data_IF_516589813993
#
_entry.id   IF_516589813993
#
_cell.length_a   1.000
_cell.length_b   1.000
_cell.length_c   1.000
_cell.angle_alpha   90.00
_cell.angle_beta   90.00
_cell.angle_gamma   90.00
#
_symmetry.space_group_name_H-M   'P 1'
#
loop_
_entity.id
_entity.type
_entity.pdbx_description
1 polymer ?
#
# COMPACT_ATOMS: atom_id res chain seq x y z
N UNK A 1 45.48 -33.98 10.60
CA UNK A 1 45.46 -32.46 10.31
C UNK A 1 44.01 -32.34 10.11
N UNK A 2 43.52 -31.93 11.69
CA UNK A 2 41.65 -30.99 11.39
C UNK A 2 41.90 -30.34 10.40
N UNK A 3 40.80 -30.11 9.50
CA UNK A 3 41.00 -28.40 8.39
C UNK A 3 39.87 -28.14 9.36
N UNK A 4 39.75 -26.87 10.36
CA UNK A 4 39.39 -26.18 10.89
C UNK A 4 39.14 -24.90 10.14
N UNK A 5 38.07 -24.93 9.09
CA UNK A 5 37.85 -24.21 8.00
C UNK A 5 36.21 -23.43 8.89
N UNK A 6 37.28 -21.81 9.65
CA UNK A 6 36.36 -20.93 10.69
C UNK A 6 35.45 -20.62 9.65
N UNK A 7 34.07 -20.79 9.53
CA UNK A 7 33.16 -20.15 8.12
C UNK A 7 33.05 -18.57 8.46
N UNK A 8 33.57 -17.73 8.27
CA UNK A 8 33.48 -16.37 8.89
C UNK A 8 32.08 -16.17 8.77
N UNK A 9 31.48 -15.27 9.52
CA UNK A 9 30.28 -14.67 9.59
C UNK A 9 30.21 -13.89 8.36
N UNK A 10 28.90 -14.47 7.04
CA UNK A 10 28.59 -13.70 5.81
C UNK A 10 27.85 -12.25 6.53
N UNK A 11 28.73 -11.19 6.67
CA UNK A 11 27.83 -10.12 7.07
C UNK A 11 26.59 -9.91 6.18
N UNK A 12 25.77 -10.36 7.08
CA UNK A 12 24.40 -9.48 6.31
C UNK A 12 24.18 -8.05 6.17
N UNK A 13 24.06 -7.86 5.05
CA UNK A 13 23.95 -6.84 3.95
C UNK A 13 23.01 -6.55 4.48
N UNK A 14 22.42 -5.23 5.49
CA UNK A 14 20.93 -5.29 5.18
C UNK A 14 20.64 -3.56 4.43
N UNK A 15 19.38 -3.71 4.06
CA UNK A 15 19.61 -3.02 2.84
C UNK A 15 19.10 -1.69 3.80
N UNK A 16 19.33 -0.44 3.22
CA UNK A 16 18.87 1.14 3.95
C UNK A 16 18.80 1.77 2.57
N UNK A 17 17.81 2.71 3.06
CA UNK A 17 17.22 3.86 2.48
C UNK A 17 18.38 4.89 1.96
N UNK A 18 19.11 4.72 0.34
CA UNK A 18 19.94 5.62 0.12
C UNK A 18 20.05 7.39 0.22
N UNK A 19 18.76 7.85 0.46
CA UNK A 19 18.53 9.18 1.43
C UNK A 19 16.99 9.29 1.49
N UNK A 20 17.10 10.20 2.43
CA UNK A 20 15.79 10.67 3.67
C UNK A 20 14.42 11.35 2.62
N UNK A 21 15.37 12.02 1.31
CA UNK A 21 13.55 12.54 0.44
C UNK A 21 13.35 11.09 -0.16
N UNK A 22 14.40 10.19 -0.73
CA UNK A 22 13.98 8.79 -1.64
C UNK A 22 13.10 8.27 -0.79
N UNK A 23 13.28 8.06 0.47
CA UNK A 23 12.58 7.19 1.98
C UNK A 23 11.35 8.06 1.61
N UNK A 24 10.78 9.36 2.01
CA UNK A 24 9.81 10.20 2.11
C UNK A 24 9.13 10.72 0.67
N UNK A 25 9.34 10.60 -0.17
CA UNK A 25 8.97 10.30 -1.45
C UNK A 25 8.57 8.83 -1.87
N UNK A 26 9.15 7.42 -1.13
CA UNK A 26 8.35 6.09 -1.44
C UNK A 26 7.42 5.90 -0.31
N UNK A 27 7.55 6.69 1.00
CA UNK A 27 5.99 6.36 1.85
C UNK A 27 4.70 7.97 1.15
N UNK A 28 4.76 8.47 0.37
CA UNK A 28 4.44 9.05 0.15
C UNK A 28 3.65 9.01 -1.06
N UNK A 29 4.17 8.50 -2.00
CA UNK A 29 4.11 7.47 -2.99
C UNK A 29 2.95 6.24 -2.29
N UNK A 30 3.26 5.37 -1.26
CA UNK A 30 2.56 4.18 -0.76
C UNK A 30 0.63 4.99 -0.30
N UNK A 31 1.07 6.01 0.22
CA UNK A 31 -0.35 6.96 1.00
C UNK A 31 -0.99 7.79 -0.48
N UNK A 32 -0.33 8.09 -1.27
CA UNK A 32 -1.21 8.47 -2.05
C UNK A 32 -1.73 7.59 -3.50
N UNK A 33 -2.78 7.24 -3.37
CA UNK A 33 -3.39 6.35 -4.35
C UNK A 33 -5.09 6.72 -5.06
N UNK A 34 -5.43 5.35 -5.53
CA UNK A 34 -7.01 5.56 -6.20
C UNK A 34 -8.07 5.78 -5.16
N UNK A 35 -7.35 5.40 -3.11
CA UNK A 35 -8.48 6.15 -2.28
C UNK A 35 -8.78 7.54 -2.42
N UNK A 36 -7.34 8.14 -3.26
CA UNK A 36 -7.68 10.26 -2.76
C UNK A 36 -8.19 10.61 -3.90
N UNK A 37 -8.25 9.71 -5.19
CA UNK A 37 -9.04 10.28 -6.57
C UNK A 37 -10.16 9.85 -6.65
N UNK A 38 -10.59 8.67 -6.60
CA UNK A 38 -12.13 8.04 -6.98
C UNK A 38 -12.72 7.80 -5.26
N UNK A 39 -12.45 7.24 -4.56
CA UNK A 39 -13.36 7.19 -2.43
C UNK A 39 -13.58 8.43 -2.31
N UNK A 40 -12.21 9.35 -2.07
CA UNK A 40 -12.18 10.62 -0.90
C UNK A 40 -13.15 11.69 -2.07
N UNK A 41 -13.66 11.91 -3.34
CA UNK A 41 -14.45 12.57 -4.01
C UNK A 41 -16.27 12.36 -3.61
N UNK A 42 -15.76 11.09 -3.88
CA UNK A 42 -17.38 10.28 -4.11
C UNK A 42 -18.01 10.27 -2.60
N UNK A 43 -17.18 10.50 -1.31
CA UNK A 43 -17.34 10.04 -0.26
C UNK A 43 -18.01 11.57 0.33
N UNK A 44 -16.80 12.50 0.08
CA UNK A 44 -17.28 14.07 -0.16
C UNK A 44 -18.76 14.40 -0.33
N UNK A 45 -18.38 14.01 -1.21
CA UNK A 45 -19.77 14.79 -2.41
C UNK A 45 -21.47 13.72 -1.63
N UNK A 46 -21.34 12.57 -0.98
CA UNK A 46 -22.18 12.08 -0.59
C UNK A 46 -22.62 12.46 0.81
N UNK A 47 -21.76 12.75 1.22
CA UNK A 47 -22.24 13.22 2.94
C UNK A 47 -21.92 14.69 2.97
N UNK A 48 -22.20 15.43 2.33
CA UNK A 48 -23.01 16.67 2.32
C UNK A 48 -21.51 17.51 2.26
N UNK A 49 -20.43 17.08 1.09
CA UNK A 49 -19.52 18.39 0.37
C UNK A 49 -18.33 18.61 1.60
N UNK A 50 -18.29 19.78 1.52
CA UNK A 50 -17.79 20.53 2.53
C UNK A 50 -17.71 20.43 4.03
N UNK A 51 -18.96 19.73 4.39
CA UNK A 51 -19.13 19.44 5.81
C UNK A 51 -18.64 18.39 6.16
N UNK A 52 -18.26 17.73 5.60
CA UNK A 52 -17.35 16.21 5.68
C UNK A 52 -16.12 16.05 6.18
N UNK A 53 -15.75 17.59 5.56
CA UNK A 53 -14.40 17.95 5.82
C UNK A 53 -14.07 18.04 7.00
N UNK A 54 -14.64 18.18 7.98
CA UNK A 54 -14.73 18.41 9.15
C UNK A 54 -14.42 17.01 10.22
N UNK A 55 -15.30 16.14 9.63
CA UNK A 55 -15.29 14.94 10.39
C UNK A 55 -13.77 14.51 10.34
N UNK A 56 -13.47 14.43 8.38
CA UNK A 56 -12.67 13.61 7.92
C UNK A 56 -11.14 13.54 8.27
N UNK A 57 -10.99 15.16 8.63
CA UNK A 57 -10.04 16.07 9.09
C UNK A 57 -9.66 15.65 10.75
N UNK A 58 -10.75 15.65 11.96
CA UNK A 58 -10.64 14.88 13.01
C UNK A 58 -10.39 14.14 13.05
N UNK A 59 -10.90 12.48 12.50
CA UNK A 59 -10.66 11.15 12.18
C UNK A 59 -9.25 11.34 11.87
N UNK A 60 -8.47 11.84 11.14
CA UNK A 60 -7.21 12.14 10.66
C UNK A 60 -6.43 12.46 11.91
N UNK A 61 -6.69 13.48 12.48
CA UNK A 61 -5.85 13.77 13.93
C UNK A 61 -5.64 12.44 15.08
N UNK A 62 -6.88 12.17 15.12
CA UNK A 62 -7.22 11.35 16.85
C UNK A 62 -6.95 9.91 15.76
N UNK A 63 -6.90 9.39 14.68
CA UNK A 63 -6.79 8.07 14.49
C UNK A 63 -5.46 7.70 13.12
N UNK A 64 -5.73 8.56 12.37
CA UNK A 64 -4.80 8.85 11.17
C UNK A 64 -3.04 8.74 12.24
N UNK A 65 -3.07 10.08 12.76
CA UNK A 65 -1.74 10.05 13.11
C UNK A 65 -1.42 9.46 14.14
N UNK A 66 -1.80 9.20 14.90
CA UNK A 66 -1.63 7.91 15.95
C UNK A 66 -1.19 6.37 15.57
N UNK A 67 -2.12 6.03 14.53
CA UNK A 67 -1.78 4.56 14.03
C UNK A 67 -0.49 5.18 13.13
N UNK A 68 -0.19 5.87 12.21
CA UNK A 68 0.87 6.29 11.21
C UNK A 68 2.25 6.23 12.35
N UNK A 69 1.96 6.65 13.46
CA UNK A 69 3.31 6.50 14.08
C UNK A 69 3.46 5.38 15.11
N UNK A 70 2.31 4.34 15.39
CA UNK A 70 2.53 2.91 16.00
C UNK A 70 2.48 2.24 14.89
N UNK A 71 2.72 2.41 13.82
CA UNK A 71 3.25 1.32 12.48
C UNK A 71 4.65 1.84 11.98
N UNK A 72 4.80 3.22 12.07
CA UNK A 72 6.32 3.41 11.63
C UNK A 72 7.40 3.17 12.95
N UNK A 73 6.98 3.33 14.36
CA UNK A 73 7.90 3.07 15.36
C UNK A 73 7.93 1.40 15.22
N UNK A 74 7.05 0.63 14.78
CA UNK A 74 7.07 -0.94 15.03
C UNK A 74 7.95 -1.25 13.97
N UNK A 75 7.71 -1.18 13.07
CA UNK A 75 8.42 -0.84 11.96
C UNK A 75 9.92 -0.90 11.62
N UNK A 76 10.75 0.11 12.54
CA UNK A 76 11.45 0.73 13.13
C UNK A 76 12.21 -0.52 14.07
N UNK A 77 11.39 -0.46 15.10
CA UNK A 77 12.23 -1.46 16.12
C UNK A 77 12.25 -2.96 15.61
N UNK A 78 11.15 -3.61 14.44
CA UNK A 78 11.32 -4.63 14.31
C UNK A 78 12.60 -4.77 13.08
N UNK A 79 13.25 -3.47 12.27
CA UNK A 79 13.79 -3.67 11.45
C UNK A 79 15.61 -3.53 12.29
N UNK A 80 15.90 -2.97 13.06
CA UNK A 80 16.80 -3.79 14.39
C UNK A 80 17.13 -4.78 14.36
N UNK A 81 16.05 -5.70 14.35
CA UNK A 81 16.71 -7.06 14.51
C UNK A 81 16.03 -7.68 13.23
N UNK A 82 15.93 -6.91 12.14
CA UNK A 82 16.00 -8.34 10.86
C UNK A 82 14.93 -8.32 10.15
N UNK A 83 13.81 -8.19 11.31
CA UNK A 83 12.60 -8.79 10.93
C UNK A 83 11.77 -7.08 9.84
N UNK A 84 11.59 -7.46 8.82
CA UNK A 84 10.77 -6.88 8.19
C UNK A 84 9.09 -7.05 7.73
N UNK A 85 8.53 -8.14 8.22
CA UNK A 85 7.69 -8.23 7.86
C UNK A 85 6.88 -8.67 9.39
N UNK A 86 5.17 -8.50 9.22
CA UNK A 86 4.54 -8.34 10.01
C UNK A 86 4.14 -9.56 11.37
N UNK A 87 4.26 -10.54 10.94
CA UNK A 87 4.51 -11.68 11.70
C UNK A 87 5.90 -11.62 12.78
N UNK A 88 6.92 -11.15 12.13
CA UNK A 88 8.29 -10.97 13.00
C UNK A 88 8.20 -10.01 13.72
N UNK A 89 7.98 -9.05 12.95
CA UNK A 89 7.67 -7.89 14.05
C UNK A 89 6.54 -7.64 14.70
N UNK A 90 5.38 -8.42 14.82
CA UNK A 90 5.02 -8.90 15.84
C UNK A 90 5.21 -9.94 17.03
N UNK A 91 5.97 -10.45 16.72
CA UNK A 91 6.87 -11.65 17.98
C UNK A 91 7.57 -10.86 18.20
N UNK A 92 8.49 -9.72 17.80
CA UNK A 92 9.53 -9.07 18.29
C UNK A 92 8.90 -7.96 20.01
N UNK A 93 7.93 -7.68 19.26
CA UNK A 93 6.45 -6.83 20.59
C UNK A 93 6.26 -7.23 21.79
N UNK A 94 5.86 -8.86 21.22
CA UNK A 94 5.23 -9.88 21.79
C UNK A 94 5.83 -11.44 22.49
N UNK A 95 5.88 -11.58 23.35
CA UNK A 95 6.50 -13.08 23.15
C UNK A 95 5.37 -14.40 23.57
N UNK A 96 4.33 -13.80 23.11
CA UNK A 96 3.07 -14.22 23.17
C UNK A 96 3.09 -15.06 21.55
N UNK A 97 2.86 -16.74 21.22
CA UNK A 97 2.54 -16.69 20.14
C UNK A 97 1.50 -16.66 19.11
N UNK A 98 0.35 -16.04 19.97
CA UNK A 98 -0.23 -15.73 19.59
C UNK A 98 -0.44 -14.22 18.03
N UNK A 99 0.57 -13.70 18.49
CA UNK A 99 0.75 -12.38 17.73
C UNK A 99 1.18 -12.51 16.47
N UNK A 100 1.94 -13.98 16.71
CA UNK A 100 2.98 -14.64 14.99
C UNK A 100 1.11 -14.48 14.12
N UNK A 101 0.48 -15.54 14.64
CA UNK A 101 -0.87 -15.56 13.88
C UNK A 101 -1.63 -14.44 13.21
N UNK A 102 -1.88 -13.16 13.88
CA UNK A 102 -2.19 -11.67 13.95
C UNK A 102 -1.46 -11.14 12.35
N UNK A 103 0.11 -11.26 13.37
CA UNK A 103 0.77 -10.47 12.03
C UNK A 103 0.28 -11.30 10.56
N UNK A 104 0.28 -12.84 10.50
CA UNK A 104 0.13 -13.24 9.13
C UNK A 104 -1.25 -12.86 8.92
N UNK A 105 -2.35 -12.83 9.20
CA UNK A 105 -3.64 -12.07 9.06
C UNK A 105 -3.41 -10.73 8.11
N UNK A 106 -2.69 -10.22 8.72
CA UNK A 106 -1.96 -8.73 7.88
C UNK A 106 -1.79 -9.11 6.38
N UNK A 107 -0.18 -9.84 6.20
CA UNK A 107 -0.31 -10.64 5.07
C UNK A 107 -1.07 -10.89 4.24
N UNK A 108 -2.11 -11.56 4.51
CA UNK A 108 -3.49 -12.08 3.67
C UNK A 108 -4.47 -11.04 3.52
N UNK A 109 -4.97 -10.11 4.00
CA UNK A 109 -5.00 -8.63 4.07
C UNK A 109 -4.82 -8.18 3.03
N UNK A 110 -3.46 -7.81 3.09
CA UNK A 110 -2.54 -7.28 1.90
C UNK A 110 -2.78 -7.71 0.35
N UNK A 111 -2.41 -9.11 0.53
CA UNK A 111 -2.49 -10.13 -0.89
C UNK A 111 -3.74 -9.51 -1.20
N UNK A 112 -5.19 -9.78 -0.46
CA UNK A 112 -6.53 -9.59 -0.90
C UNK A 112 -6.61 -7.99 -1.18
N UNK A 113 -5.88 -7.38 -0.73
CA UNK A 113 -6.46 -5.38 -1.08
C UNK A 113 -5.55 -5.58 -2.60
N UNK A 114 -4.40 -5.98 -2.67
CA UNK A 114 -3.13 -5.79 -3.83
C UNK A 114 -3.97 -6.49 -5.16
N UNK A 115 -4.71 -7.58 -5.01
CA UNK A 115 -5.07 -8.22 -6.07
C UNK A 115 -6.35 -7.74 -6.69
N UNK A 116 -7.04 -6.93 -5.85
CA UNK A 116 -8.24 -5.97 -6.11
C UNK A 116 -7.49 -4.82 -6.84
N UNK A 117 -6.39 -4.28 -6.04
CA UNK A 117 -5.71 -2.95 -6.70
C UNK A 117 -5.45 -2.98 -8.14
N UNK A 118 -4.49 -4.16 -8.14
CA UNK A 118 -4.00 -4.72 -9.51
C UNK A 118 -5.37 -4.70 -10.88
N UNK A 119 -6.49 -5.42 -10.42
CA UNK A 119 -7.17 -5.15 -11.42
C UNK A 119 -8.12 -4.20 -11.22
N UNK A 120 -7.79 -2.84 -10.44
CA UNK A 120 -8.04 -1.41 -10.53
C UNK A 120 -6.82 -0.60 -11.69
N UNK A 121 -5.67 -1.58 -11.60
CA UNK A 121 -4.76 -0.93 -12.55
C UNK A 121 -4.74 -1.05 -13.52
N UNK A 122 -5.63 -2.75 -13.91
CA UNK A 122 -5.05 -2.79 -15.57
C UNK A 122 -6.14 -2.11 -16.82
N UNK A 123 -7.33 -1.60 -16.13
CA UNK A 123 -8.42 -1.13 -16.86
C UNK A 123 -7.82 0.74 -16.83
N UNK A 124 -7.25 0.91 -15.71
CA UNK A 124 -7.03 2.18 -15.89
C UNK A 124 -5.46 2.61 -17.17
N UNK A 125 -4.61 1.20 -16.80
CA UNK A 125 -3.60 1.06 -17.96
C UNK A 125 -4.02 1.02 -19.27
N UNK A 126 -5.07 0.51 -19.37
CA UNK A 126 -6.05 0.37 -21.00
C UNK A 126 -6.33 1.37 -21.04
N UNK A 127 -7.06 2.12 -20.32
CA UNK A 127 -7.75 3.94 -21.16
C UNK A 127 -6.16 4.73 -21.10
N UNK A 128 -5.22 4.52 -20.64
CA UNK A 128 -4.33 5.65 -20.53
C UNK A 128 -3.91 5.32 -22.10
N UNK A 129 -3.41 4.07 -22.42
CA UNK A 129 -2.92 3.32 -23.51
C UNK A 129 -3.61 3.51 -24.87
N UNK A 130 -5.16 3.65 -24.59
CA UNK A 130 -6.11 3.96 -25.76
C UNK A 130 -6.44 5.39 -26.43
N UNK A 131 -6.31 5.92 -24.84
CA UNK A 131 -5.74 7.44 -25.19
C UNK A 131 -4.41 8.08 -25.42
N UNK A 132 -3.50 7.15 -25.73
CA UNK A 132 -2.26 7.66 -26.40
C UNK A 132 -2.69 7.29 -27.82
N UNK A 133 -3.64 6.36 -28.21
CA UNK A 133 -3.27 6.11 -29.44
C UNK A 133 -4.11 6.70 -30.42
N UNK A 134 -5.38 7.32 -29.75
CA UNK A 134 -6.45 8.22 -30.13
C UNK A 134 -7.86 7.12 -30.69
N UNK A 135 -7.63 5.81 -30.10
CA UNK A 135 -8.90 5.36 -30.15
C UNK A 135 -10.24 5.98 -29.47
N UNK A 136 -10.04 6.91 -28.98
CA UNK A 136 -10.99 7.20 -28.34
C UNK A 136 -11.74 8.47 -28.90
N UNK A 137 -10.68 9.14 -30.41
CA UNK A 137 -11.30 10.46 -31.44
C UNK A 137 -12.40 9.56 -31.86
N UNK A 138 -13.73 10.50 -31.38
CA UNK A 138 -14.76 10.69 -32.63
C UNK A 138 -16.04 9.32 -31.74
N UNK A 139 -15.83 9.30 -30.57
CA UNK A 139 -16.31 8.36 -30.47
C UNK A 139 -16.96 9.19 -28.85
N UNK A 140 -18.56 8.65 -29.08
CA UNK A 140 -19.68 9.23 -27.81
C UNK A 140 -19.43 8.51 -25.96
N UNK A 141 -19.51 9.57 -25.52
CA UNK A 141 -19.97 8.89 -23.67
C UNK A 141 -19.88 7.41 -23.75
N UNK A 142 -21.54 6.73 -24.35
CA UNK A 142 -22.27 5.66 -24.33
C UNK A 142 -21.25 4.60 -25.22
N UNK A 143 -20.55 4.67 -26.43
CA UNK A 143 -19.68 3.92 -26.95
C UNK A 143 -18.46 3.52 -26.41
N UNK A 144 -17.72 4.52 -25.17
CA UNK A 144 -16.77 4.58 -24.29
C UNK A 144 -16.87 3.78 -23.45
N UNK A 145 -18.46 3.80 -22.65
CA UNK A 145 -18.74 3.33 -22.00
C UNK A 145 -18.96 1.38 -21.93
N UNK A 146 -19.45 1.49 -23.21
CA UNK A 146 -19.85 0.39 -24.24
C UNK A 146 -18.06 -0.77 -23.90
N UNK A 147 -17.08 -0.10 -24.58
CA UNK A 147 -15.40 -0.57 -24.59
C UNK A 147 -15.37 -1.05 -23.18
N UNK A 148 -15.65 -0.17 -22.35
CA UNK A 148 -15.65 -0.39 -20.74
C UNK A 148 -15.97 -2.09 -20.23
N UNK A 149 -17.41 -1.75 -20.94
CA UNK A 149 -18.20 -2.89 -20.26
C UNK A 149 -17.18 -4.77 -20.82
N UNK A 150 -17.80 -4.33 -22.12
CA UNK A 150 -17.15 -5.53 -22.68
C UNK A 150 -15.23 -5.87 -22.61
N UNK A 151 -14.63 -5.29 -21.94
CA UNK A 151 -13.52 -5.49 -21.15
C UNK A 151 -13.82 -6.04 -19.97
N UNK A 152 -14.61 -5.59 -18.90
CA UNK A 152 -15.07 -6.15 -17.67
C UNK A 152 -15.75 -7.68 -17.75
N UNK A 153 -16.43 -7.73 -19.37
CA UNK A 153 -17.15 -9.13 -19.15
C UNK A 153 -16.29 -10.20 -20.06
N UNK A 154 -14.91 -10.18 -19.58
CA UNK A 154 -13.86 -11.01 -19.88
C UNK A 154 -13.50 -12.28 -19.16
#
# INVERSE_FOLDING_TARGET
>A
MSDNTQKLPVARKTEAWGSRVGLVLAMAGNAVGFGNFLRFPVQAVQNGGGAFIIPYLVSLVILGLPLLLIEWSSGRYGGQFGHHSTPFIMHSLGRQRVWKYVGVFGIFCNVAIAAYYCYIESWTMSYVYHSFIGSFDGLNQHQIAGFFSDYLDV
#
